data_IF_046569151212
#
_entry.id   IF_046569151212
#
_cell.length_a   1.000
_cell.length_b   1.000
_cell.length_c   1.000
_cell.angle_alpha   90.00
_cell.angle_beta   90.00
_cell.angle_gamma   90.00
#
_symmetry.space_group_name_H-M   'P 1'
#
loop_
_entity.id
_entity.type
_entity.pdbx_description
1 polymer ?
#
# COMPACT_ATOMS: atom_id res chain seq x y z
N UNK A 1 -1.78 -19.33 27.82
CA UNK A 1 -1.28 -18.49 27.46
C UNK A 1 -0.62 -18.31 25.85
N UNK A 2 -0.38 -20.13 25.38
CA UNK A 2 0.01 -19.85 23.81
C UNK A 2 -1.51 -20.01 22.86
N UNK A 3 -2.65 -20.37 23.34
CA UNK A 3 -3.49 -20.20 22.60
C UNK A 3 -4.07 -18.40 22.31
N UNK A 4 -4.07 -17.96 22.84
CA UNK A 4 -4.22 -16.58 23.07
C UNK A 4 -2.99 -15.77 21.90
N UNK A 5 -2.01 -16.14 21.75
CA UNK A 5 -0.98 -15.84 20.47
C UNK A 5 -1.41 -15.92 19.51
N UNK A 6 -1.79 -17.28 19.22
CA UNK A 6 -2.35 -18.30 18.35
C UNK A 6 -3.47 -17.75 17.95
N UNK A 7 -4.30 -16.81 18.36
CA UNK A 7 -5.80 -16.27 18.36
C UNK A 7 -5.30 -14.63 17.49
N UNK A 8 -4.67 -13.68 18.56
CA UNK A 8 -4.09 -12.63 18.12
C UNK A 8 -3.57 -12.92 16.43
N UNK A 9 -2.59 -13.99 16.24
CA UNK A 9 -1.86 -14.23 14.92
C UNK A 9 -2.92 -14.40 14.00
N UNK A 10 -4.24 -15.27 13.95
CA UNK A 10 -4.71 -15.24 12.66
C UNK A 10 -5.65 -13.92 12.87
N UNK A 11 -6.00 -13.16 13.77
CA UNK A 11 -6.57 -11.76 13.69
C UNK A 11 -6.06 -11.35 13.15
N UNK A 12 -4.39 -10.93 13.05
CA UNK A 12 -3.46 -10.19 12.39
C UNK A 12 -3.84 -10.93 10.74
N UNK A 13 -4.00 -12.17 10.80
CA UNK A 13 -3.30 -12.29 9.49
C UNK A 13 -5.54 -12.26 8.63
N UNK A 14 -6.18 -12.10 9.53
CA UNK A 14 -7.54 -11.65 8.75
C UNK A 14 -7.24 -9.87 8.60
N UNK A 15 -7.01 -9.21 8.99
CA UNK A 15 -7.27 -8.02 9.76
C UNK A 15 -6.12 -7.75 8.10
N UNK A 16 -4.84 -8.06 8.08
CA UNK A 16 -3.86 -7.76 6.71
C UNK A 16 -4.48 -8.60 5.76
N UNK A 17 -5.04 -9.37 5.21
CA UNK A 17 -6.02 -9.58 3.82
C UNK A 17 -7.50 -8.63 3.81
N UNK A 18 -7.99 -8.54 4.57
CA UNK A 18 -8.95 -7.47 4.42
C UNK A 18 -9.00 -6.33 4.19
N UNK A 19 -7.30 -5.94 4.59
CA UNK A 19 -6.95 -4.31 4.53
C UNK A 19 -6.25 -4.56 2.57
N UNK A 20 -5.50 -5.18 2.58
CA UNK A 20 -5.22 -5.66 1.50
C UNK A 20 -6.10 -5.98 0.26
N UNK A 21 -7.22 -6.86 0.50
CA UNK A 21 -8.91 -6.65 -0.30
C UNK A 21 -9.20 -5.41 -0.65
N UNK A 22 -9.60 -4.21 0.65
CA UNK A 22 -10.21 -3.17 0.03
C UNK A 22 -9.17 -2.36 -0.93
N UNK A 23 -7.84 -2.30 -0.43
CA UNK A 23 -6.90 -1.70 -1.60
C UNK A 23 -6.89 -2.01 -2.58
N UNK A 24 -6.99 -3.48 -3.13
CA UNK A 24 -7.53 -3.65 -4.75
C UNK A 24 -8.67 -3.26 -5.29
N UNK A 25 -9.91 -2.63 -3.98
CA UNK A 25 -11.12 -2.83 -4.95
C UNK A 25 -10.79 -1.29 -5.41
N UNK A 26 -10.21 -0.18 -4.51
CA UNK A 26 -9.75 1.34 -4.58
C UNK A 26 -9.32 1.22 -6.02
N UNK A 27 -8.01 0.38 -6.32
CA UNK A 27 -7.04 0.02 -7.22
C UNK A 27 -8.14 -0.30 -8.48
N UNK A 28 -9.39 -1.00 -8.30
CA UNK A 28 -10.23 -1.41 -9.59
C UNK A 28 -10.39 -0.47 -10.05
N UNK A 29 -11.38 0.35 -8.91
CA UNK A 29 -12.15 1.21 -9.07
C UNK A 29 -11.92 2.67 -9.91
N UNK A 30 -10.39 3.02 -9.29
CA UNK A 30 -9.32 3.93 -10.56
C UNK A 30 -9.37 3.11 -11.89
N UNK A 31 -9.32 2.13 -11.98
CA UNK A 31 -9.09 1.51 -13.69
C UNK A 31 -10.62 1.65 -14.25
N UNK A 32 -11.83 1.38 -13.87
CA UNK A 32 -13.11 1.81 -14.25
C UNK A 32 -12.88 3.43 -14.45
N UNK A 33 -12.72 4.05 -13.81
CA UNK A 33 -12.93 5.40 -14.11
C UNK A 33 -12.18 5.93 -15.38
N UNK A 34 -11.48 5.41 -15.63
CA UNK A 34 -10.51 5.89 -17.08
C UNK A 34 -10.48 5.31 -17.79
N UNK A 35 -11.26 4.07 -17.89
CA UNK A 35 -11.68 3.53 -19.56
C UNK A 35 -13.07 3.89 -19.88
N UNK A 36 -14.04 5.19 -18.88
CA UNK A 36 -14.88 5.75 -19.13
C UNK A 36 -15.31 6.90 -20.03
N UNK A 37 -14.08 7.24 -20.18
CA UNK A 37 -13.92 8.89 -21.18
C UNK A 37 -13.50 8.93 -22.28
N UNK A 38 -13.98 8.22 -23.49
CA UNK A 38 -13.99 8.78 -24.94
C UNK A 38 -15.62 8.68 -25.15
N UNK A 39 -15.87 9.91 -25.15
CA UNK A 39 -16.84 10.61 -26.41
C UNK A 39 -17.84 11.57 -26.02
N UNK A 40 -17.92 12.81 -26.51
CA UNK A 40 -18.67 14.08 -25.90
C UNK A 40 -19.83 13.92 -25.94
N UNK A 41 -21.09 14.86 -24.82
CA UNK A 41 -21.87 16.17 -25.41
C UNK A 41 -23.10 16.02 -24.22
N UNK A 42 -23.62 17.44 -24.13
CA UNK A 42 -24.69 17.82 -23.84
C UNK A 42 -25.16 17.69 -22.07
N UNK A 43 -25.36 18.36 -21.73
CA UNK A 43 -25.85 19.08 -20.81
C UNK A 43 -27.40 18.38 -20.39
N UNK A 44 -27.89 18.41 -19.11
CA UNK A 44 -28.83 18.75 -18.59
C UNK A 44 -28.94 18.98 -17.04
N UNK A 45 -29.89 19.73 -16.76
CA UNK A 45 -30.33 20.19 -14.80
C UNK A 45 -31.02 19.00 -14.53
N UNK A 46 -31.06 19.16 -13.06
CA UNK A 46 -32.30 19.26 -12.07
C UNK A 46 -32.68 17.74 -11.82
N UNK A 47 -33.06 17.41 -10.26
CA UNK A 47 -33.34 17.83 -9.41
C UNK A 47 -34.03 16.50 -8.51
N UNK A 48 -33.86 16.53 -6.98
CA UNK A 48 -34.90 15.81 -5.97
C UNK A 48 -35.18 14.29 -5.71
N UNK A 49 -35.07 14.44 -4.56
CA UNK A 49 -35.93 12.71 -4.08
C UNK A 49 -35.54 10.97 -4.18
N UNK A 50 -34.74 10.92 -3.29
CA UNK A 50 -35.31 9.63 -2.00
C UNK A 50 -35.79 7.97 -2.92
N UNK A 51 -34.91 6.86 -2.23
CA UNK A 51 -35.62 5.65 -2.24
C UNK A 51 -34.34 4.88 -1.75
N UNK A 52 -34.31 4.29 -0.81
CA UNK A 52 -34.03 3.48 -0.29
C UNK A 52 -33.24 2.16 -1.55
N UNK A 53 -31.52 2.51 -1.37
CA UNK A 53 -30.58 1.29 -2.37
C UNK A 53 -29.27 1.69 -1.51
N UNK A 54 -28.84 0.57 -0.98
CA UNK A 54 -27.50 0.30 -0.33
C UNK A 54 -26.44 1.08 -1.66
N UNK A 55 -25.86 1.84 -1.01
CA UNK A 55 -25.29 2.71 -2.19
C UNK A 55 -23.87 1.57 -2.40
N UNK A 56 -23.79 2.10 -3.57
CA UNK A 56 -22.22 1.33 -4.27
C UNK A 56 -21.07 2.10 -3.07
N UNK A 57 -20.51 1.88 -2.26
CA UNK A 57 -19.85 1.88 -1.96
C UNK A 57 -18.62 2.62 -2.24
N UNK A 58 -19.02 3.96 -2.13
CA UNK A 58 -17.96 5.03 -3.05
C UNK A 58 -16.66 5.03 -2.02
N UNK A 59 -15.85 5.13 -3.23
CA UNK A 59 -14.52 5.40 -2.65
C UNK A 59 -13.72 5.67 -1.35
N UNK A 60 -14.22 6.60 -1.13
CA UNK A 60 -14.43 7.07 0.59
C UNK A 60 -14.61 6.74 1.83
N UNK A 61 -15.60 6.00 1.77
CA UNK A 61 -15.77 4.96 2.65
C UNK A 61 -14.89 3.56 2.60
N UNK A 62 -14.63 3.22 1.24
CA UNK A 62 -13.30 1.83 1.07
C UNK A 62 -11.76 2.95 1.97
N UNK A 63 -11.39 4.23 1.63
CA UNK A 63 -10.31 4.37 2.45
C UNK A 63 -10.53 4.66 3.65
N UNK A 64 -11.60 5.05 4.06
CA UNK A 64 -12.13 4.93 5.77
C UNK A 64 -11.92 3.69 6.02
N UNK A 65 -12.52 2.67 5.93
CA UNK A 65 -12.24 1.09 6.16
C UNK A 65 -11.15 0.81 6.50
N UNK A 66 -9.94 0.91 5.18
CA UNK A 66 -8.57 1.24 4.93
C UNK A 66 -7.89 1.72 6.45
N UNK A 67 -8.53 2.82 6.79
CA UNK A 67 -8.32 3.69 7.85
C UNK A 67 -8.47 2.71 9.01
N UNK A 68 -9.15 2.61 9.41
CA UNK A 68 -9.65 1.61 10.79
C UNK A 68 -9.26 0.48 10.72
N UNK A 69 -9.38 -0.83 9.73
CA UNK A 69 -8.38 -1.69 9.59
C UNK A 69 -7.05 -1.46 9.90
N UNK A 70 -6.18 -0.01 9.26
CA UNK A 70 -4.32 0.03 10.16
C UNK A 70 -4.66 0.18 11.46
N UNK A 71 -5.84 1.42 11.89
CA UNK A 71 -5.79 1.42 13.69
C UNK A 71 -6.00 -0.08 14.26
N UNK A 72 -6.67 -0.50 13.60
CA UNK A 72 -6.86 -2.13 14.84
C UNK A 72 -5.21 -2.46 14.30
N UNK A 73 -5.02 -2.93 13.17
CA UNK A 73 -3.43 -3.40 13.30
C UNK A 73 -2.33 -2.77 14.24
N UNK A 74 -2.57 -0.77 14.18
CA UNK A 74 -1.24 -0.36 15.32
C UNK A 74 -1.96 -0.86 16.67
N UNK A 75 -3.02 -1.09 17.18
CA UNK A 75 -3.19 -1.36 18.36
C UNK A 75 -2.93 -2.73 18.46
N UNK A 76 -2.18 -3.79 18.03
CA UNK A 76 -2.02 -5.06 18.06
C UNK A 76 -0.81 -5.21 17.71
N UNK A 77 -0.13 -4.65 17.49
CA UNK A 77 1.41 -4.97 16.28
C UNK A 77 2.25 -3.34 16.29
N UNK A 78 3.56 -3.90 16.07
CA UNK A 78 3.53 -2.60 15.13
C UNK A 78 3.50 -2.51 13.95
N UNK A 79 2.98 -1.43 13.22
CA UNK A 79 3.34 -1.16 11.95
C UNK A 79 4.39 -1.47 10.72
N UNK A 80 5.42 -1.74 11.60
CA UNK A 80 6.65 -1.76 10.64
C UNK A 80 7.26 -3.75 11.12
N UNK A 81 6.99 -4.51 11.54
CA UNK A 81 6.84 -5.96 12.01
C UNK A 81 6.27 -6.46 10.14
N UNK A 82 7.02 -6.75 10.00
CA UNK A 82 7.43 -7.95 8.58
C UNK A 82 5.58 -8.67 8.58
N UNK A 83 5.09 -8.69 9.35
CA UNK A 83 3.65 -9.81 9.58
C UNK A 83 2.50 -8.72 8.73
N UNK A 84 2.91 -7.61 9.11
CA UNK A 84 2.28 -6.43 8.35
C UNK A 84 2.50 -5.57 7.53
N UNK A 85 3.34 -5.58 6.43
CA UNK A 85 4.12 -5.02 6.48
C UNK A 85 4.08 -4.47 4.86
N UNK A 86 3.10 -5.54 4.25
CA UNK A 86 2.28 -5.63 3.13
C UNK A 86 1.63 -4.39 3.09
N UNK A 87 0.26 -4.81 4.47
CA UNK A 87 -0.58 -3.71 4.45
C UNK A 87 -0.43 -2.25 4.30
N UNK A 88 0.30 -2.63 5.49
CA UNK A 88 1.25 -1.07 5.77
C UNK A 88 1.92 0.00 4.75
N UNK A 89 2.61 -0.85 3.63
CA UNK A 89 2.94 -0.25 2.89
C UNK A 89 1.96 0.08 1.56
N UNK A 90 0.99 -0.67 1.45
CA UNK A 90 -0.29 -0.13 0.62
C UNK A 90 -1.15 1.08 0.88
N UNK A 91 -1.24 0.79 2.19
CA UNK A 91 -1.65 1.78 3.03
C UNK A 91 -0.90 3.00 2.96
N UNK A 92 0.28 2.81 3.09
CA UNK A 92 0.95 4.59 2.84
C UNK A 92 0.57 4.39 1.55
N UNK A 93 1.27 4.13 0.32
CA UNK A 93 1.01 4.51 -0.84
C UNK A 93 -0.73 4.86 -0.93
N UNK A 94 -1.43 4.16 -0.70
CA UNK A 94 -2.87 4.80 -0.72
C UNK A 94 -2.95 6.43 -0.37
N UNK A 95 -2.25 6.87 0.56
CA UNK A 95 -2.25 7.94 1.50
C UNK A 95 -1.35 9.43 0.95
N UNK A 96 -0.32 8.50 0.14
CA UNK A 96 0.82 9.03 -0.75
C UNK A 96 1.67 9.42 0.51
N UNK A 97 1.68 8.58 1.77
CA UNK A 97 2.66 9.18 2.71
C UNK A 97 4.13 8.01 2.27
N UNK A 98 4.87 8.48 1.17
CA UNK A 98 6.24 7.77 0.58
C UNK A 98 7.18 8.07 1.71
N UNK A 99 7.13 8.84 2.83
CA UNK A 99 7.93 8.91 3.85
C UNK A 99 8.18 8.16 4.68
N UNK A 100 6.79 7.62 4.83
CA UNK A 100 6.44 6.30 6.04
C UNK A 100 6.93 4.86 5.25
N UNK A 101 6.31 5.04 3.53
CA UNK A 101 6.84 3.66 2.97
C UNK A 101 8.61 3.50 3.01
N UNK A 102 8.88 4.92 2.54
CA UNK A 102 10.76 4.87 3.03
C UNK A 102 11.34 4.43 4.28
N UNK A 103 10.32 4.30 5.28
CA UNK A 103 11.08 4.19 6.68
C UNK A 103 10.58 2.87 6.84
N UNK A 104 9.53 2.14 6.30
CA UNK A 104 9.09 0.97 6.44
C UNK A 104 10.12 0.08 5.27
N UNK A 105 10.44 0.21 4.13
CA UNK A 105 11.33 -0.24 3.21
C UNK A 105 12.88 -0.53 3.94
N UNK A 106 13.13 0.42 4.75
CA UNK A 106 14.10 0.45 5.43
C UNK A 106 14.35 -0.14 6.53
N UNK A 107 13.18 -1.04 7.27
CA UNK A 107 13.05 -2.03 8.38
C UNK A 107 13.00 -3.26 7.48
N UNK A 108 12.37 -3.37 6.49
CA UNK A 108 12.09 -4.73 5.50
C UNK A 108 13.95 -5.02 5.35
N UNK A 109 14.33 -4.24 4.73
CA UNK A 109 15.94 -4.49 4.35
C UNK A 109 16.77 -4.84 5.34
N UNK A 110 16.86 -4.13 6.61
CA UNK A 110 17.44 -4.48 8.28
C UNK A 110 17.05 -5.66 7.92
N UNK A 111 16.30 -6.85 8.03
CA UNK A 111 15.94 -7.82 8.06
C UNK A 111 16.23 -8.50 6.97
N UNK A 112 15.55 -8.78 5.84
CA UNK A 112 16.43 -9.11 4.61
C UNK A 112 16.06 -8.18 3.24
N UNK A 113 17.37 -7.79 3.13
CA UNK A 113 18.00 -7.48 1.89
C UNK A 113 17.46 -8.29 0.48
N UNK A 114 16.11 -7.55 -0.09
CA UNK A 114 15.57 -7.61 -1.70
C UNK A 114 15.70 -6.61 -2.42
N UNK A 115 15.88 -7.60 -3.53
CA UNK A 115 15.96 -6.37 -4.83
C UNK A 115 14.65 -5.79 -4.87
N UNK A 116 13.86 -6.63 -4.63
CA UNK A 116 12.56 -5.72 -4.73
C UNK A 116 11.51 -4.86 -3.68
N UNK A 117 12.44 -4.75 -2.85
CA UNK A 117 12.31 -3.52 -1.66
C UNK A 117 13.28 -2.82 -2.17
N UNK A 118 14.59 -3.07 -2.48
CA UNK A 118 15.21 -1.76 -2.74
C UNK A 118 14.50 -1.33 -4.33
N UNK A 119 14.16 -1.74 -5.29
CA UNK A 119 13.29 -1.12 -6.29
C UNK A 119 12.49 0.03 -6.15
N UNK A 120 11.50 -1.16 -5.04
CA UNK A 120 10.38 -0.01 -4.39
C UNK A 120 10.59 1.16 -3.68
N UNK A 121 12.11 1.10 -2.74
CA UNK A 121 12.72 2.62 -1.95
C UNK A 121 13.26 3.55 -3.06
N UNK A 122 13.67 3.02 -4.07
CA UNK A 122 13.80 4.03 -5.57
C UNK A 122 12.62 4.62 -5.86
N UNK A 123 11.87 4.08 -5.83
CA UNK A 123 10.76 4.58 -6.65
C UNK A 123 10.06 5.65 -5.32
N UNK A 124 9.90 5.45 -4.23
CA UNK A 124 9.32 6.33 -3.10
C UNK A 124 10.20 7.70 -3.16
N UNK A 125 11.27 6.96 -3.22
CA UNK A 125 12.34 8.48 -3.36
C UNK A 125 12.36 9.37 -4.89
N UNK A 126 12.17 8.88 -5.93
CA UNK A 126 11.58 9.44 -6.89
C UNK A 126 9.99 10.11 -6.61
N UNK A 127 9.39 9.56 -6.06
CA UNK A 127 8.28 10.46 -5.90
C UNK A 127 8.18 11.55 -4.63
N UNK A 128 9.06 11.63 -3.90
CA UNK A 128 9.74 12.56 -3.19
C UNK A 128 10.96 13.37 -3.48
N UNK A 129 10.80 13.24 -4.73
CA UNK A 129 12.15 14.08 -5.45
C UNK A 129 13.56 14.38 -4.36
N UNK A 130 13.85 12.99 -4.04
CA UNK A 130 14.97 12.64 -3.27
C UNK A 130 16.11 12.26 -4.45
N UNK A 131 16.87 13.24 -4.89
CA UNK A 131 17.43 12.78 -6.80
C UNK A 131 18.53 11.95 -6.27
N UNK A 132 18.96 12.79 -5.42
CA UNK A 132 20.76 12.00 -4.70
C UNK A 132 20.42 10.42 -4.11
N UNK A 133 19.82 10.75 -3.47
CA UNK A 133 19.31 8.77 -2.63
C UNK A 133 18.78 8.15 -4.23
N UNK A 134 18.08 8.70 -5.02
CA UNK A 134 17.65 7.98 -5.96
C UNK A 134 19.13 7.39 -6.82
N UNK A 135 19.59 8.48 -7.34
CA UNK A 135 20.84 7.89 -7.66
C UNK A 135 22.01 7.39 -7.20
N UNK A 136 22.44 7.47 -5.53
CA UNK A 136 22.61 6.35 -5.25
C UNK A 136 22.32 4.88 -4.97
N UNK A 137 21.04 4.73 -4.84
CA UNK A 137 20.70 3.57 -4.32
C UNK A 137 20.68 2.63 -6.13
N UNK A 138 19.88 3.60 -7.32
CA UNK A 138 20.45 2.92 -8.92
C UNK A 138 21.88 2.68 -9.16
N UNK A 139 23.23 3.41 -8.49
CA UNK A 139 24.34 2.98 -8.94
C UNK A 139 24.97 1.80 -7.56
N UNK A 140 24.23 1.98 -6.46
CA UNK A 140 24.55 0.26 -5.55
C UNK A 140 23.96 -1.00 -6.24
N UNK A 141 22.50 -0.64 -6.75
CA UNK A 141 22.02 -1.59 -6.84
C UNK A 141 22.36 -3.39 -7.51
N UNK A 142 23.30 -2.74 -8.26
CA UNK A 142 24.22 -3.81 -9.10
C UNK A 142 25.45 -4.42 -7.86
N UNK A 143 26.06 -3.68 -7.60
CA UNK A 143 26.88 -4.27 -6.45
C UNK A 143 26.09 -4.89 -4.99
N UNK A 144 24.75 -4.79 -5.09
CA UNK A 144 24.62 -5.31 -3.75
C UNK A 144 23.89 -6.79 -4.30
N UNK A 145 23.24 -6.44 -5.72
CA UNK A 145 22.90 -7.72 -6.31
C UNK A 145 23.34 -8.63 -7.56
N UNK A 146 24.45 -8.65 -6.98
CA UNK A 146 24.90 -9.23 -8.72
C UNK A 146 24.60 -10.38 -9.24
N UNK A 147 24.31 -10.51 -10.34
CA UNK A 147 23.51 -11.65 -10.95
C UNK A 147 24.75 -13.07 -10.69
N UNK A 148 26.12 -12.77 -10.90
CA UNK A 148 27.22 -13.90 -10.40
C UNK A 148 28.24 -13.73 -9.52
N UNK A 149 28.58 -14.52 -8.78
CA UNK A 149 29.43 -14.47 -8.28
C UNK A 149 31.11 -14.21 -8.58
N UNK A 150 31.35 -13.11 -8.17
CA UNK A 150 32.69 -12.67 -8.40
C UNK A 150 33.75 -13.96 -8.84
N UNK A 151 34.56 -14.06 -10.11
CA UNK A 151 35.61 -14.93 -10.24
C UNK A 151 36.70 -14.46 -9.01
N UNK A 152 37.98 -15.67 -8.83
CA UNK A 152 38.31 -15.68 -7.76
C UNK A 152 40.05 -15.15 -8.39
#
# INVERSE_FOLDING_TARGET
MKNLEKQKTTVLEALVKKGLAICDLIDAQNTVSTNGSKEPNATAVADSTASDAKLSPTVDQFISDANEVYAEICKLIDPYDQKVAKFTERHALLHQHFGRAVKLFGKLQENKATHEVELKTIEAFKQLNWTHLETSYKRSINVRFPKDYRLF
#
